data_IF_068010052197
#
_entry.id   IF_068010052197
#
_cell.length_a   1.000
_cell.length_b   1.000
_cell.length_c   1.000
_cell.angle_alpha   90.00
_cell.angle_beta   90.00
_cell.angle_gamma   90.00
#
_symmetry.space_group_name_H-M   'P 1'
#
loop_
_entity.id
_entity.type
_entity.pdbx_description
1 polymer ?
#
# COMPACT_ATOMS: atom_id res chain seq x y z
N UNK A 1 31.39 34.72 -11.54
CA UNK A 1 31.60 33.30 -12.64
C UNK A 1 31.27 32.22 -11.80
N UNK A 2 30.49 31.86 -10.96
CA UNK A 2 29.49 30.74 -10.27
C UNK A 2 27.64 30.77 -10.44
N UNK A 3 27.18 31.60 -11.58
CA UNK A 3 25.97 31.52 -10.90
C UNK A 3 25.07 30.45 -11.58
N UNK A 4 25.54 29.95 -12.65
CA UNK A 4 24.73 28.99 -13.56
C UNK A 4 25.15 27.76 -12.96
N UNK A 5 26.26 27.50 -13.26
CA UNK A 5 26.39 25.79 -12.34
C UNK A 5 26.12 25.56 -11.12
N UNK A 6 25.88 26.70 -10.63
CA UNK A 6 25.31 26.31 -8.79
C UNK A 6 23.71 25.83 -9.30
N UNK A 7 22.34 26.63 -10.62
CA UNK A 7 21.53 26.67 -10.89
C UNK A 7 21.47 25.13 -11.37
N UNK A 8 22.00 24.31 -12.28
CA UNK A 8 21.87 23.41 -12.94
C UNK A 8 22.01 22.01 -11.94
N UNK A 9 23.12 22.48 -10.79
CA UNK A 9 23.57 21.61 -9.62
C UNK A 9 22.18 21.57 -8.77
N UNK A 10 21.78 22.83 -8.37
CA UNK A 10 20.04 22.69 -7.44
C UNK A 10 19.28 22.15 -8.40
N UNK A 11 18.71 22.33 -9.73
CA UNK A 11 17.81 21.53 -10.59
C UNK A 11 17.72 19.88 -10.50
N UNK A 12 19.22 19.58 -10.43
CA UNK A 12 19.68 17.69 -10.47
C UNK A 12 19.19 17.76 -8.78
N UNK A 13 19.51 18.19 -7.77
CA UNK A 13 19.13 18.08 -6.52
C UNK A 13 17.99 17.99 -6.70
N UNK A 14 17.06 17.98 -6.46
CA UNK A 14 15.61 18.81 -6.48
C UNK A 14 14.69 18.03 -7.22
N UNK A 15 15.38 17.97 -8.60
CA UNK A 15 14.77 16.39 -9.28
C UNK A 15 15.28 15.21 -8.71
N UNK A 16 16.03 14.80 -8.09
CA UNK A 16 16.14 13.60 -7.56
C UNK A 16 15.77 13.51 -5.80
N UNK A 17 15.54 14.68 -5.53
CA UNK A 17 14.22 14.62 -4.36
C UNK A 17 13.19 14.30 -4.43
N UNK A 18 12.82 14.98 -5.89
CA UNK A 18 11.37 14.80 -6.44
C UNK A 18 11.21 13.47 -6.77
N UNK A 19 12.37 12.85 -7.58
CA UNK A 19 11.80 11.53 -8.19
C UNK A 19 12.19 10.14 -6.88
N UNK A 20 12.86 10.40 -5.47
CA UNK A 20 12.69 9.57 -4.94
C UNK A 20 11.50 10.01 -4.08
N UNK A 21 11.17 11.34 -4.01
CA UNK A 21 9.65 11.38 -2.89
C UNK A 21 8.50 10.86 -3.77
N UNK A 22 8.26 10.20 -5.36
CA UNK A 22 7.54 9.88 -6.14
C UNK A 22 7.56 8.53 -5.68
N UNK A 23 8.63 7.90 -5.69
CA UNK A 23 8.89 6.42 -5.63
C UNK A 23 8.59 6.10 -4.26
N UNK A 24 8.52 6.99 -2.82
CA UNK A 24 8.28 6.85 -1.58
C UNK A 24 6.82 7.03 -1.73
N UNK A 25 5.90 8.20 -2.03
CA UNK A 25 4.68 8.03 -2.14
C UNK A 25 3.52 7.26 -2.93
N UNK A 26 3.88 6.88 -4.00
CA UNK A 26 3.89 5.81 -5.08
C UNK A 26 3.80 4.38 -4.34
N UNK A 27 4.92 4.04 -3.32
CA UNK A 27 4.99 3.20 -3.15
C UNK A 27 4.43 2.63 -1.60
N UNK A 28 3.86 3.98 -1.24
CA UNK A 28 2.64 4.47 -0.27
C UNK A 28 3.19 4.84 1.25
N UNK A 29 4.72 5.25 1.43
CA UNK A 29 4.96 6.22 2.36
C UNK A 29 4.14 6.98 3.12
N UNK A 30 3.95 6.90 4.47
CA UNK A 30 3.70 8.49 4.86
C UNK A 30 4.05 9.99 4.44
N UNK A 31 2.69 10.58 3.92
CA UNK A 31 2.52 11.85 3.45
C UNK A 31 3.80 12.53 4.23
N UNK A 32 3.69 13.09 5.48
CA UNK A 32 4.89 13.92 6.22
C UNK A 32 6.82 12.90 6.77
N UNK A 33 6.85 11.54 6.21
CA UNK A 33 8.07 11.31 5.97
C UNK A 33 8.89 11.52 4.70
N UNK A 34 7.54 11.33 3.38
CA UNK A 34 7.95 12.00 2.44
C UNK A 34 8.62 13.43 2.14
N UNK A 35 7.81 14.34 2.76
CA UNK A 35 8.55 15.57 2.93
C UNK A 35 9.24 15.41 3.85
N UNK A 36 9.93 14.81 5.10
CA UNK A 36 10.82 15.03 5.47
C UNK A 36 12.20 14.51 4.52
N UNK A 37 12.00 13.33 3.89
CA UNK A 37 13.08 12.68 3.36
C UNK A 37 13.15 13.91 2.29
N UNK A 38 12.43 14.89 1.47
CA UNK A 38 12.59 15.11 0.52
C UNK A 38 13.56 16.62 0.68
N UNK A 39 13.17 17.09 2.31
CA UNK A 39 14.09 18.05 2.87
C UNK A 39 15.14 18.28 3.43
N UNK A 40 15.25 16.93 3.77
CA UNK A 40 16.77 16.85 4.50
C UNK A 40 17.39 16.36 3.44
N UNK A 41 17.11 15.64 2.00
CA UNK A 41 18.03 15.66 1.05
C UNK A 41 18.54 16.74 0.25
N UNK A 42 17.54 17.71 -0.12
CA UNK A 42 17.51 19.27 -0.37
C UNK A 42 18.96 19.90 0.67
N UNK A 43 18.41 19.80 2.10
CA UNK A 43 19.63 20.46 3.42
C UNK A 43 21.14 19.79 2.99
N UNK A 44 20.94 18.40 2.62
CA UNK A 44 22.14 18.13 3.04
C UNK A 44 23.49 18.09 1.68
N UNK A 45 22.70 19.00 0.84
CA UNK A 45 23.22 19.56 -0.70
C UNK A 45 23.40 20.76 -0.41
N UNK A 46 23.00 22.05 0.79
CA UNK A 46 23.14 22.74 0.88
C UNK A 46 21.57 23.96 0.97
N UNK A 47 20.49 23.06 0.28
CA UNK A 47 19.76 23.61 0.09
C UNK A 47 18.39 23.79 1.17
N UNK A 48 19.08 24.82 1.88
CA UNK A 48 18.08 25.38 3.20
C UNK A 48 16.54 25.44 2.96
N UNK A 49 16.52 26.77 1.95
CA UNK A 49 15.26 27.45 1.69
C UNK A 49 14.49 26.52 0.97
N UNK A 50 13.74 25.56 0.96
CA UNK A 50 12.91 24.74 0.31
C UNK A 50 11.79 24.36 0.75
N UNK A 51 10.36 24.87 -0.39
CA UNK A 51 9.07 24.33 0.86
C UNK A 51 8.91 23.20 0.09
N UNK A 52 7.93 22.57 0.47
CA UNK A 52 7.59 21.09 -0.03
C UNK A 52 6.20 20.48 0.48
N UNK A 53 5.11 20.77 -0.34
CA UNK A 53 3.75 20.28 -0.57
C UNK A 53 3.47 18.84 -1.04
N UNK A 54 3.10 17.88 -0.09
CA UNK A 54 2.74 16.75 -0.82
C UNK A 54 1.40 16.60 0.08
N UNK A 55 0.81 16.68 -1.29
CA UNK A 55 -0.51 15.15 -1.10
C UNK A 55 -0.57 13.67 -1.54
N UNK A 56 -1.56 13.48 -1.23
CA UNK A 56 -1.48 11.76 -1.70
C UNK A 56 -1.30 11.56 -3.24
N UNK A 57 -1.92 12.87 -4.32
CA UNK A 57 -1.89 12.68 -5.97
C UNK A 57 -0.69 13.32 -6.57
N UNK A 58 -0.34 14.43 -5.20
CA UNK A 58 0.83 15.56 -5.96
C UNK A 58 1.70 15.97 -5.05
N UNK A 59 3.38 16.29 -5.68
CA UNK A 59 4.66 16.36 -5.01
C UNK A 59 4.54 17.61 -5.39
N UNK A 60 4.63 18.58 -4.49
CA UNK A 60 5.09 20.11 -4.91
C UNK A 60 6.56 20.49 -4.31
N UNK A 61 7.54 20.72 -5.04
CA UNK A 61 8.57 21.40 -4.21
C UNK A 61 9.43 22.30 -4.79
N UNK A 62 8.95 23.41 -4.31
CA UNK A 62 9.86 24.95 -4.71
C UNK A 62 10.77 25.72 -3.67
N UNK A 63 11.81 26.42 -4.20
CA UNK A 63 12.13 27.38 -3.64
C UNK A 63 11.45 28.43 -3.09
N UNK A 64 12.04 28.57 -1.41
CA UNK A 64 10.89 30.29 -0.75
C UNK A 64 11.35 31.01 -1.48
N UNK A 65 12.77 31.61 -2.25
CA UNK A 65 12.93 32.70 -2.52
C UNK A 65 12.53 33.06 -3.61
N UNK A 66 11.51 33.65 -3.50
CA UNK A 66 10.66 34.46 -5.14
C UNK A 66 11.32 34.68 -6.17
N UNK A 67 12.67 33.83 -6.39
CA UNK A 67 13.36 33.77 -7.70
C UNK A 67 13.62 32.53 -8.31
N UNK A 68 12.97 31.58 -7.83
CA UNK A 68 13.43 30.13 -7.78
C UNK A 68 12.60 29.30 -8.79
N UNK A 69 13.17 27.87 -8.59
CA UNK A 69 12.45 26.66 -9.51
C UNK A 69 11.73 25.92 -8.19
N UNK A 70 10.42 25.43 -9.38
CA UNK A 70 9.11 24.81 -8.84
C UNK A 70 8.83 23.53 -9.73
N UNK A 71 8.89 22.39 -8.79
CA UNK A 71 8.48 21.30 -9.64
C UNK A 71 7.82 20.51 -9.01
N UNK A 72 6.54 19.85 -9.97
CA UNK A 72 5.46 19.05 -9.64
C UNK A 72 5.37 17.72 -9.95
N UNK A 73 4.76 16.88 -9.56
CA UNK A 73 4.68 15.39 -9.85
C UNK A 73 3.57 15.34 -9.29
N UNK A 74 2.51 15.00 -10.44
CA UNK A 74 1.55 13.92 -10.21
C UNK A 74 1.66 12.70 -10.01
N UNK A 75 1.15 12.29 -8.98
CA UNK A 75 0.84 10.44 -9.24
C UNK A 75 -0.15 10.11 -9.83
N UNK A 76 -0.11 8.96 -10.93
CA UNK A 76 -1.30 8.90 -11.25
C UNK A 76 -1.50 7.02 -11.07
N UNK A 77 -0.98 6.76 -10.09
CA UNK A 77 -1.18 5.39 -9.76
C UNK A 77 -0.39 5.40 -8.01
N UNK A 78 -0.70 4.38 -7.31
CA UNK A 78 -0.51 3.77 -5.94
C UNK A 78 -0.36 2.92 -5.71
N UNK A 79 0.07 1.98 -4.65
CA UNK A 79 0.77 0.92 -4.44
C UNK A 79 1.20 0.94 -3.33
N UNK A 80 0.65 -0.37 -2.30
CA UNK A 80 1.58 -0.68 -1.02
C UNK A 80 3.09 -1.45 -0.88
N UNK A 81 3.43 -1.12 -1.07
CA UNK A 81 5.06 -1.90 -1.48
C UNK A 81 6.15 -1.41 -0.37
N UNK A 82 5.75 -1.93 1.16
CA UNK A 82 6.72 -1.67 2.47
C UNK A 82 8.08 -2.22 2.29
N UNK A 83 8.68 -3.30 1.01
CA UNK A 83 9.48 -3.08 0.97
C UNK A 83 10.68 -2.42 0.04
N UNK A 84 9.95 -1.75 -0.99
CA UNK A 84 10.26 -0.29 -1.57
C UNK A 84 10.62 0.40 -0.73
N UNK A 85 9.35 0.82 0.15
CA UNK A 85 9.81 2.15 1.10
C UNK A 85 11.30 2.15 2.01
N UNK A 86 11.20 0.66 2.50
CA UNK A 86 12.64 0.10 3.41
C UNK A 86 13.86 0.80 2.90
N UNK A 87 14.03 -0.07 1.49
CA UNK A 87 15.13 0.48 0.34
C UNK A 87 15.19 2.41 0.11
N UNK A 88 14.20 2.66 -0.21
CA UNK A 88 14.42 3.97 -0.40
C UNK A 88 14.41 4.86 0.80
N UNK A 89 13.96 4.38 1.98
CA UNK A 89 14.77 5.03 3.41
C UNK A 89 15.67 4.67 3.49
N UNK A 90 16.39 3.27 3.32
CA UNK A 90 17.98 3.46 3.37
C UNK A 90 18.78 4.17 2.84
N UNK A 91 18.49 4.20 1.22
CA UNK A 91 18.94 5.43 0.51
C UNK A 91 18.80 6.23 0.84
N UNK A 92 17.88 7.31 0.94
CA UNK A 92 17.35 8.67 1.55
C UNK A 92 18.70 8.86 2.89
N UNK A 93 18.58 7.74 3.98
CA UNK A 93 19.38 7.91 5.14
C UNK A 93 21.25 7.80 4.28
N UNK A 94 21.78 6.80 3.59
CA UNK A 94 22.65 6.32 2.87
C UNK A 94 23.45 8.03 2.07
N UNK A 95 22.53 8.67 1.08
CA UNK A 95 22.35 9.84 0.43
C UNK A 95 22.79 11.20 0.89
N UNK A 96 22.31 11.41 2.43
CA UNK A 96 22.34 12.13 3.10
C UNK A 96 23.99 12.35 3.93
N UNK A 97 24.06 10.73 4.16
CA UNK A 97 25.30 10.56 5.45
C UNK A 97 26.62 10.70 4.36
N UNK A 98 26.25 10.83 3.11
CA UNK A 98 27.54 10.84 2.00
C UNK A 98 27.66 11.75 0.94
N UNK A 99 28.22 13.04 1.75
CA UNK A 99 28.22 14.36 0.46
C UNK A 99 29.40 14.03 -0.90
N UNK A 100 29.42 13.16 -0.72
CA UNK A 100 30.77 12.96 -1.93
C UNK A 100 29.85 11.89 -3.34
N UNK A 101 28.79 11.77 -2.96
CA UNK A 101 27.78 10.27 -3.92
C UNK A 101 27.46 11.27 -5.11
N UNK A 102 27.41 10.79 -6.24
CA UNK A 102 26.95 11.95 -6.91
C UNK A 102 25.67 11.35 -7.64
N UNK A 103 24.82 12.70 -7.82
CA UNK A 103 23.35 12.69 -8.29
C UNK A 103 23.01 11.53 -9.70
N UNK A 104 23.95 11.37 -10.39
CA UNK A 104 23.72 10.33 -11.28
C UNK A 104 23.27 9.31 -10.96
N UNK A 105 24.50 9.02 -10.27
CA UNK A 105 24.47 7.22 -9.49
C UNK A 105 23.38 7.36 -8.70
N UNK A 106 22.81 8.17 -7.69
CA UNK A 106 22.21 8.23 -7.09
C UNK A 106 20.77 8.08 -7.95
N UNK A 107 20.34 8.87 -8.65
CA UNK A 107 19.15 8.64 -9.95
C UNK A 107 19.71 6.92 -10.54
N UNK A 108 20.17 6.26 -11.21
CA UNK A 108 20.59 5.31 -10.83
C UNK A 108 20.36 4.42 -10.02
N UNK A 109 20.30 4.24 -8.76
CA UNK A 109 20.61 3.01 -7.79
C UNK A 109 18.56 3.50 -7.47
N UNK A 110 18.43 4.55 -7.08
CA UNK A 110 16.36 4.73 -7.58
C UNK A 110 16.01 4.52 -8.66
N UNK A 111 16.48 4.13 -10.10
CA UNK A 111 15.53 3.55 -10.80
C UNK A 111 15.99 2.03 -10.59
N UNK A 112 16.94 1.24 -10.07
CA UNK A 112 17.22 -0.15 -9.67
C UNK A 112 16.11 -0.31 -8.71
N UNK A 113 15.65 0.06 -7.25
CA UNK A 113 15.29 0.33 -6.62
C UNK A 113 13.70 0.01 -7.52
N UNK A 114 13.49 1.25 -7.99
CA UNK A 114 11.81 1.61 -8.85
C UNK A 114 11.91 0.07 -10.20
N UNK A 115 12.52 -0.89 -10.20
CA UNK A 115 12.52 -1.58 -11.08
C UNK A 115 12.68 -3.18 -10.45
N UNK A 116 12.81 -3.24 -9.35
CA UNK A 116 12.88 -4.13 -9.03
C UNK A 116 11.31 -5.38 -9.07
N UNK A 117 11.42 -6.57 -9.52
CA UNK A 117 10.54 -7.43 -9.95
C UNK A 117 9.84 -8.08 -8.70
N UNK A 118 8.49 -7.59 -8.57
CA UNK A 118 7.69 -8.01 -7.77
C UNK A 118 8.12 -9.92 -7.50
N UNK A 119 7.62 -10.53 -6.44
CA UNK A 119 7.86 -11.72 -6.05
C UNK A 119 7.10 -12.60 -7.28
N UNK A 120 7.26 -13.95 -7.96
CA UNK A 120 6.29 -14.44 -8.71
C UNK A 120 4.69 -14.67 -8.33
N UNK A 121 3.86 -14.66 -8.60
CA UNK A 121 2.67 -14.73 -8.75
C UNK A 121 2.10 -16.09 -7.81
N UNK A 122 2.72 -17.05 -8.29
CA UNK A 122 2.39 -18.70 -7.49
C UNK A 122 3.23 -18.35 -5.58
N UNK A 123 3.89 -17.56 -5.65
CA UNK A 123 4.71 -17.42 -4.21
C UNK A 123 3.94 -16.74 -3.22
N UNK A 124 3.33 -15.33 -4.08
CA UNK A 124 2.64 -14.35 -3.30
C UNK A 124 1.22 -14.74 -3.10
N UNK A 125 0.30 -16.05 -3.68
CA UNK A 125 -0.83 -16.41 -3.41
C UNK A 125 0.00 -17.64 -2.24
N UNK A 126 0.44 -18.67 -2.88
CA UNK A 126 1.07 -19.68 -1.74
C UNK A 126 0.91 -18.99 -0.46
N UNK A 127 2.23 -18.03 0.28
CA UNK A 127 2.09 -17.28 0.75
C UNK A 127 1.15 -16.80 1.59
N UNK A 128 0.18 -16.02 0.98
CA UNK A 128 -0.87 -15.16 1.17
C UNK A 128 -2.11 -16.60 1.98
N UNK A 129 -2.14 -17.61 1.17
CA UNK A 129 -3.02 -18.88 1.81
C UNK A 129 -2.10 -19.05 3.25
N UNK A 130 -0.92 -19.45 3.23
CA UNK A 130 -0.65 -19.89 4.34
C UNK A 130 -0.60 -18.57 5.32
N UNK A 131 -0.51 -17.30 5.24
CA UNK A 131 -0.55 -16.70 6.35
C UNK A 131 -2.06 -16.60 6.70
N UNK A 132 -3.22 -16.50 5.84
CA UNK A 132 -4.65 -16.67 6.46
C UNK A 132 -4.84 -17.91 6.99
N UNK A 133 -4.25 -19.01 6.75
CA UNK A 133 -4.85 -20.06 7.19
C UNK A 133 -4.03 -20.13 8.83
N UNK A 134 -3.00 -19.55 8.91
CA UNK A 134 -2.32 -19.88 10.28
C UNK A 134 -2.94 -18.57 11.12
N UNK A 135 -3.63 -17.43 10.26
CA UNK A 135 -4.21 -16.61 11.42
C UNK A 135 -5.58 -17.07 11.38
N UNK A 136 -6.43 -17.87 10.53
CA UNK A 136 -7.53 -19.23 10.88
C UNK A 136 -7.07 -19.56 12.30
N UNK A 137 -6.11 -20.34 12.47
CA UNK A 137 -5.58 -21.43 13.74
C UNK A 137 -5.60 -20.25 14.74
N UNK A 138 -4.80 -19.01 15.27
CA UNK A 138 -4.73 -17.98 15.95
C UNK A 138 -5.42 -17.48 16.33
N UNK A 139 -6.49 -17.93 15.70
CA UNK A 139 -8.32 -17.16 16.39
C UNK A 139 -9.21 -18.68 16.66
N UNK A 140 -8.56 -19.90 16.37
CA UNK A 140 -9.11 -20.70 17.26
C UNK A 140 -9.69 -22.03 16.02
N UNK A 141 -8.91 -21.72 15.25
CA UNK A 141 -9.18 -22.40 13.92
C UNK A 141 -8.20 -24.06 14.74
N UNK A 142 -8.92 -24.91 14.90
CA UNK A 142 -8.01 -26.58 15.61
C UNK A 142 -7.89 -27.37 14.58
N UNK A 143 -9.15 -28.04 13.59
CA UNK A 143 -9.19 -28.54 12.86
C UNK A 143 -8.29 -28.77 11.49
N UNK A 144 -7.39 -29.54 10.87
CA UNK A 144 -6.48 -29.93 9.85
C UNK A 144 -7.46 -28.95 8.76
N UNK A 145 -8.40 -29.69 8.44
CA UNK A 145 -9.25 -29.54 8.18
C UNK A 145 -9.98 -27.87 7.44
N UNK A 146 -10.00 -27.23 8.28
CA UNK A 146 -10.28 -25.64 8.56
C UNK A 146 -9.28 -25.32 8.09
N UNK A 147 -8.23 -25.62 8.30
CA UNK A 147 -6.74 -24.73 7.55
C UNK A 147 -6.51 -24.92 6.49
N UNK A 148 -6.46 -26.27 5.76
CA UNK A 148 -6.69 -26.69 4.15
C UNK A 148 -7.61 -26.34 3.18
N UNK A 149 -8.84 -25.83 3.72
CA UNK A 149 -10.05 -24.97 3.22
C UNK A 149 -9.94 -23.14 2.78
N UNK A 150 -9.35 -23.32 4.63
CA UNK A 150 -8.60 -21.51 4.00
C UNK A 150 -7.74 -21.26 3.29
N UNK A 151 -6.84 -22.20 3.55
CA UNK A 151 -5.42 -22.06 2.61
C UNK A 151 -6.33 -21.96 1.37
N UNK A 152 -6.98 -22.69 0.79
CA UNK A 152 -7.21 -22.90 -0.54
C UNK A 152 -8.33 -21.62 -1.04
N UNK A 153 -9.34 -21.35 -0.18
CA UNK A 153 -10.31 -20.40 -0.37
C UNK A 153 -9.32 -18.98 -0.30
N UNK A 154 -8.84 -18.82 0.62
CA UNK A 154 -8.13 -17.28 0.83
C UNK A 154 -7.27 -17.78 -0.93
N UNK A 155 -6.63 -17.93 -1.67
CA UNK A 155 -5.57 -18.26 -2.74
C UNK A 155 -6.59 -17.89 -3.76
N UNK A 156 -7.81 -18.31 -3.55
CA UNK A 156 -9.24 -18.43 -4.99
C UNK A 156 -9.41 -16.87 -4.49
N UNK A 157 -9.96 -16.64 -3.81
CA UNK A 157 -10.29 -15.12 -2.79
C UNK A 157 -9.63 -14.21 -3.90
N UNK A 158 -8.54 -14.06 -3.65
CA UNK A 158 -7.04 -13.11 -4.21
C UNK A 158 -7.42 -13.15 -5.60
N UNK A 159 -7.04 -14.64 -5.83
CA UNK A 159 -7.38 -14.67 -7.53
C UNK A 159 -8.30 -13.88 -8.48
N UNK A 160 -9.26 -14.15 -7.73
CA UNK A 160 -10.39 -13.07 -7.31
C UNK A 160 -10.46 -11.94 -7.25
N UNK A 161 -10.18 -11.13 -6.60
CA UNK A 161 -9.62 -10.07 -6.11
C UNK A 161 -8.92 -9.55 -7.42
N UNK A 162 -7.78 -9.71 -7.80
CA UNK A 162 -7.04 -9.31 -9.10
C UNK A 162 -7.56 -9.37 -10.16
N UNK A 163 -8.41 -10.53 -10.55
CA UNK A 163 -8.95 -10.19 -12.11
C UNK A 163 -10.15 -9.36 -12.07
N UNK A 164 -11.01 -9.17 -10.75
CA UNK A 164 -12.38 -8.30 -10.72
C UNK A 164 -11.17 -6.94 -10.40
N UNK A 165 -10.17 -6.68 -9.83
CA UNK A 165 -9.61 -5.24 -10.00
C UNK A 165 -8.82 -4.58 -11.62
N UNK A 166 -8.46 -6.18 -11.78
CA UNK A 166 -8.37 -5.27 -13.52
C UNK A 166 -9.47 -5.27 -14.48
N UNK A 167 -10.47 -5.44 -14.09
CA UNK A 167 -11.70 -5.14 -14.93
C UNK A 167 -12.39 -3.98 -14.16
N UNK A 168 -12.58 -3.53 -12.67
CA UNK A 168 -13.14 -2.51 -11.86
C UNK A 168 -12.16 -1.43 -11.99
N UNK A 169 -11.17 -1.69 -11.68
CA UNK A 169 -10.17 -1.11 -10.90
C UNK A 169 -11.03 -0.01 -9.70
N UNK A 170 -11.53 -0.76 -8.85
CA UNK A 170 -12.93 -0.16 -7.93
C UNK A 170 -12.01 -1.87 -6.73
N UNK A 171 -11.05 -0.76 -5.36
CA UNK A 171 -11.09 -2.23 -4.49
C UNK A 171 -11.59 -2.53 -3.69
N UNK A 172 -12.75 -1.59 -3.52
CA UNK A 172 -14.30 -1.96 -2.58
C UNK A 172 -15.31 -3.17 -3.33
N UNK A 173 -15.25 -3.01 -4.72
CA UNK A 173 -15.96 -4.18 -5.46
C UNK A 173 -15.17 -5.29 -5.70
N UNK A 174 -13.85 -5.16 -5.89
CA UNK A 174 -13.27 -6.47 -5.78
C UNK A 174 -12.98 -6.85 -4.46
N UNK A 175 -13.56 -6.57 -3.30
CA UNK A 175 -13.59 -6.97 -2.20
C UNK A 175 -14.73 -7.66 -2.32
N UNK A 176 -16.37 -6.85 -2.29
CA UNK A 176 -17.10 -7.41 -2.16
C UNK A 176 -17.48 -8.93 -2.96
N UNK A 177 -16.81 -8.97 -4.13
CA UNK A 177 -16.77 -9.73 -4.80
C UNK A 177 -16.04 -11.23 -4.43
N UNK A 178 -14.68 -11.12 -3.79
CA UNK A 178 -14.12 -12.01 -3.20
C UNK A 178 -14.71 -12.56 -1.80
N UNK A 179 -15.10 -11.43 -0.88
CA UNK A 179 -15.46 -11.85 0.34
C UNK A 179 -16.68 -12.28 0.27
N UNK A 180 -18.12 -11.98 -0.59
CA UNK A 180 -19.20 -12.64 -1.06
C UNK A 180 -18.67 -14.18 -1.52
N UNK A 181 -17.65 -14.16 -2.67
CA UNK A 181 -17.17 -15.77 -2.79
C UNK A 181 -16.52 -17.25 -1.28
N UNK A 182 -15.93 -16.48 -0.47
CA UNK A 182 -15.44 -16.85 0.73
C UNK A 182 -16.55 -17.23 1.49
N UNK A 183 -17.59 -16.94 1.78
CA UNK A 183 -18.72 -16.37 2.82
C UNK A 183 -19.69 -17.79 1.83
N UNK A 184 -19.81 -17.89 0.63
CA UNK A 184 -20.59 -18.85 -0.27
C UNK A 184 -19.80 -20.24 0.30
N UNK A 185 -18.43 -20.17 -0.13
CA UNK A 185 -17.87 -21.11 -0.13
C UNK A 185 -18.12 -22.14 1.66
N UNK A 186 -17.72 -20.96 2.14
CA UNK A 186 -17.53 -21.34 4.07
C UNK A 186 -18.87 -22.28 3.98
N UNK A 187 -20.17 -21.12 3.96
CA UNK A 187 -21.45 -21.92 4.32
C UNK A 187 -21.44 -23.45 3.66
N UNK A 188 -21.37 -23.50 2.04
CA UNK A 188 -21.49 -24.90 1.81
C UNK A 188 -20.25 -25.80 2.23
N UNK A 189 -19.74 -25.79 2.56
CA UNK A 189 -18.04 -26.64 3.31
C UNK A 189 -19.17 -27.01 4.90
N UNK A 190 -19.60 -26.11 5.45
CA UNK A 190 -20.34 -26.41 6.50
C UNK A 190 -21.65 -27.08 6.29
N UNK A 191 -22.52 -26.72 5.38
CA UNK A 191 -24.06 -27.73 5.23
C UNK A 191 -23.16 -29.04 5.03
N UNK A 192 -22.03 -29.07 3.91
CA UNK A 192 -22.01 -30.68 3.64
C UNK A 192 -21.05 -31.53 4.71
N UNK A 193 -21.21 -31.08 6.15
CA UNK A 193 -20.47 -31.47 7.18
C UNK A 193 -18.78 -31.72 6.92
N UNK A 194 -18.13 -30.61 6.05
CA UNK A 194 -16.71 -30.73 5.65
C UNK A 194 -16.29 -29.86 7.13
N UNK A 195 -16.75 -29.11 7.33
CA UNK A 195 -16.18 -28.12 8.15
C UNK A 195 -17.57 -27.66 9.32
N UNK A 196 -17.01 -28.08 10.55
CA UNK A 196 -18.10 -27.87 12.21
C UNK A 196 -18.48 -26.04 12.05
N UNK A 197 -17.94 -25.35 11.36
CA UNK A 197 -18.74 -24.07 11.49
C UNK A 197 -17.98 -23.30 9.86
N UNK A 198 -18.57 -22.35 9.44
CA UNK A 198 -17.87 -21.46 8.47
C UNK A 198 -16.92 -20.70 9.19
N UNK A 199 -17.51 -19.82 10.37
CA UNK A 199 -16.43 -18.96 10.90
C UNK A 199 -14.99 -18.76 11.00
N UNK A 200 -14.65 -19.65 11.08
CA UNK A 200 -12.96 -19.74 10.99
C UNK A 200 -12.46 -19.57 9.90
N UNK A 201 -13.04 -20.41 8.86
CA UNK A 201 -12.47 -20.24 7.42
C UNK A 201 -13.18 -18.68 6.79
N UNK A 202 -14.33 -17.88 6.84
CA UNK A 202 -14.45 -16.82 6.17
C UNK A 202 -13.72 -15.70 6.92
N UNK A 203 -13.47 -15.78 8.34
CA UNK A 203 -12.36 -14.76 9.28
C UNK A 203 -10.81 -15.12 8.85
N UNK A 204 -10.34 -16.61 8.37
CA UNK A 204 -9.12 -16.38 8.46
C UNK A 204 -9.16 -16.11 6.46
N UNK A 205 -9.76 -16.12 5.78
CA UNK A 205 -9.89 -15.69 4.17
C UNK A 205 -10.40 -14.79 3.60
N UNK A 206 -10.65 -13.67 4.54
CA UNK A 206 -10.75 -12.34 4.13
C UNK A 206 -9.66 -11.49 4.89
N UNK A 207 -8.69 -12.01 5.84
CA UNK A 207 -7.68 -11.82 6.10
C UNK A 207 -6.88 -10.66 5.00
N UNK A 208 -6.36 -11.42 3.84
CA UNK A 208 -5.57 -10.67 2.89
C UNK A 208 -6.47 -9.32 2.01
N UNK A 209 -7.70 -9.16 2.18
CA UNK A 209 -8.88 -8.70 1.91
C UNK A 209 -8.73 -7.00 2.56
N UNK A 210 -8.35 -7.42 3.72
CA UNK A 210 -8.57 -6.20 5.07
C UNK A 210 -7.79 -4.93 4.67
N UNK A 211 -8.32 -3.62 4.43
CA UNK A 211 -7.45 -2.48 4.19
C UNK A 211 -6.55 -2.29 5.44
N UNK A 212 -6.10 -2.28 6.15
CA UNK A 212 -5.39 -2.43 7.89
C UNK A 212 -4.27 -1.46 7.22
N UNK A 213 -3.54 -2.22 6.21
CA UNK A 213 -2.35 -1.08 6.26
C UNK A 213 -3.06 0.58 5.86
N UNK A 214 -3.32 0.64 5.00
CA UNK A 214 -4.48 1.83 4.43
C UNK A 214 -4.86 2.78 5.28
N UNK A 215 -5.71 1.89 6.00
CA UNK A 215 -6.45 2.53 7.37
C UNK A 215 -5.28 2.98 8.39
N UNK A 216 -4.65 2.34 9.10
CA UNK A 216 -3.46 3.13 9.64
C UNK A 216 -2.93 3.59 9.12
N UNK A 217 -2.31 3.95 7.58
CA UNK A 217 -1.77 4.83 6.79
C UNK A 217 -2.71 6.67 7.38
N UNK A 218 -3.64 6.18 7.06
CA UNK A 218 -4.63 7.68 6.79
C UNK A 218 -4.97 8.18 8.14
N UNK A 219 -5.22 6.80 9.31
CA UNK A 219 -4.98 7.58 10.49
C UNK A 219 -3.67 8.21 11.08
N UNK A 220 -2.40 7.40 10.76
CA UNK A 220 -1.27 8.42 10.64
C UNK A 220 -0.92 9.59 10.07
N UNK A 221 -1.31 10.07 8.78
CA UNK A 221 -1.42 11.24 8.02
C UNK A 221 -2.41 12.09 8.65
N UNK A 222 -3.38 11.76 9.12
CA UNK A 222 -4.64 13.03 10.08
C UNK A 222 -3.73 12.73 11.23
N UNK A 223 -3.04 12.17 11.99
CA UNK A 223 -2.72 12.45 13.55
C UNK A 223 -1.19 13.41 12.79
N UNK A 224 -0.86 13.70 12.42
CA UNK A 224 0.87 14.20 11.55
C UNK A 224 -0.06 15.62 10.60
N UNK A 225 -1.43 15.69 11.07
CA UNK A 225 -2.39 17.28 10.37
C UNK A 225 -2.13 17.10 8.63
N UNK A 226 -1.82 15.92 8.40
CA UNK A 226 -2.39 15.99 6.83
C UNK A 226 -3.60 15.85 6.66
N UNK A 227 -4.83 16.69 6.87
CA UNK A 227 -6.12 16.51 6.84
C UNK A 227 -6.57 15.09 5.17
N UNK A 228 -6.38 16.04 4.57
CA UNK A 228 -6.60 15.94 2.90
C UNK A 228 -6.64 14.40 2.76
N UNK A 229 -5.20 13.96 3.09
CA UNK A 229 -4.89 12.83 2.90
C UNK A 229 -5.22 11.71 3.74
N UNK A 230 -5.53 12.26 5.11
CA UNK A 230 -5.75 10.92 5.87
C UNK A 230 -7.12 10.45 5.44
N UNK A 231 -7.94 11.49 5.66
CA UNK A 231 -9.35 11.53 5.21
C UNK A 231 -9.98 10.81 3.94
N UNK A 232 -9.07 10.73 3.18
CA UNK A 232 -9.02 10.39 1.46
C UNK A 232 -8.82 8.93 1.84
N UNK A 233 -7.57 8.42 2.47
CA UNK A 233 -7.24 7.01 2.85
C UNK A 233 -7.80 6.44 3.64
N UNK A 234 -8.74 7.46 4.44
CA UNK A 234 -9.24 6.55 5.67
C UNK A 234 -10.64 5.81 4.99
N UNK A 235 -11.16 7.06 4.53
CA UNK A 235 -12.74 6.70 3.80
C UNK A 235 -12.38 5.54 2.44
N UNK A 236 -11.25 5.43 1.97
CA UNK A 236 -11.30 4.49 0.89
C UNK A 236 -10.98 3.35 1.34
N UNK A 237 -10.26 3.26 3.02
CA UNK A 237 -10.51 1.87 3.53
C UNK A 237 -11.78 1.62 4.07
N UNK A 238 -12.24 2.78 4.77
CA UNK A 238 -13.68 2.07 5.17
C UNK A 238 -14.68 1.95 4.10
N UNK A 239 -14.67 1.88 2.75
CA UNK A 239 -15.28 1.71 1.85
C UNK A 239 -15.27 0.23 1.61
N UNK A 240 -13.86 0.18 1.63
CA UNK A 240 -13.31 -1.66 1.27
C UNK A 240 -14.13 -2.32 2.60
N UNK A 241 -13.93 -2.04 3.64
CA UNK A 241 -14.09 -2.68 4.87
C UNK A 241 -15.90 -2.84 4.38
N UNK A 242 -16.38 -1.89 4.51
CA UNK A 242 -17.77 -2.06 4.11
C UNK A 242 -18.15 -2.96 3.31
N UNK A 243 -17.81 -2.76 2.43
CA UNK A 243 -17.50 -3.81 1.07
C UNK A 243 -17.93 -5.15 1.06
N UNK A 244 -16.60 -5.61 2.12
CA UNK A 244 -16.21 -6.82 2.89
C UNK A 244 -17.45 -7.76 3.61
N UNK A 245 -17.89 -6.66 4.38
CA UNK A 245 -18.56 -6.75 5.30
C UNK A 245 -20.14 -6.44 4.51
N UNK A 246 -20.48 -6.50 3.91
CA UNK A 246 -22.01 -7.00 2.73
C UNK A 246 -21.65 -7.47 2.29
N UNK A 247 -20.43 -7.87 1.63
CA UNK A 247 -20.74 -9.54 0.67
C UNK A 247 -20.95 -10.78 1.92
N UNK A 248 -19.90 -10.78 2.84
CA UNK A 248 -20.05 -11.65 3.82
C UNK A 248 -21.59 -11.50 4.34
N UNK A 249 -21.92 -10.52 4.64
CA UNK A 249 -23.15 -10.54 5.77
C UNK A 249 -24.58 -10.96 4.55
N UNK A 250 -25.08 -10.37 3.54
CA UNK A 250 -25.56 -10.86 2.87
C UNK A 250 -25.40 -12.54 2.88
N UNK A 251 -24.37 -12.82 2.48
CA UNK A 251 -24.63 -14.74 2.40
C UNK A 251 -25.06 -15.04 3.76
N UNK A 252 -24.31 -14.79 4.91
CA UNK A 252 -24.46 -15.34 5.74
C UNK A 252 -26.12 -14.92 6.44
N UNK A 253 -26.43 -13.95 6.05
CA UNK A 253 -28.43 -13.33 6.44
C UNK A 253 -28.91 -14.23 5.34
N UNK A 254 -29.03 -14.18 4.39
CA UNK A 254 -29.41 -15.40 3.38
C UNK A 254 -29.33 -16.91 3.95
N UNK A 255 -28.17 -17.84 4.52
CA UNK A 255 -28.18 -19.25 4.78
C UNK A 255 -28.77 -18.65 6.39
N UNK A 256 -29.09 -18.10 7.53
CA UNK A 256 -29.47 -17.61 8.15
C UNK A 256 -31.19 -18.36 8.41
N UNK A 257 -31.83 -17.25 7.49
CA UNK A 257 -32.71 -17.41 6.37
C UNK A 257 -33.57 -18.67 6.60
N UNK A 258 -32.64 -19.50 6.15
CA UNK A 258 -33.40 -20.24 4.88
C UNK A 258 -33.11 -21.78 5.24
N UNK A 259 -31.81 -21.48 6.30
CA UNK A 259 -31.24 -23.00 6.69
C UNK A 259 -31.09 -23.46 7.89
N UNK A 260 -31.23 -22.27 8.46
CA UNK A 260 -30.59 -22.26 9.96
C UNK A 260 -32.01 -21.96 10.71
#
# INVERSE_FOLDING_TARGET
MNLEYNQNYKKDVLRLALFIGELMLANGAETYRVEDSILRICRSRGFKHINVFTSPTVIIISDERFDGLSFMKTLKSRSMNLNKIALLNNFSREFVNNPDLSIDDAIKELKDISNLKPYPQWFIYGSTGIASASFGCLLGATHVLDFIFTFIIAILAVIIFDKTMKISSIPAFSSLVSSFFIAVFGVLLAEFNILDTPKMLIVGSIMPLLPGVSFIKGLRDLISGDLIAGVALAFDAGMTAVAIASGVGFVLDLWYRFIV
#
